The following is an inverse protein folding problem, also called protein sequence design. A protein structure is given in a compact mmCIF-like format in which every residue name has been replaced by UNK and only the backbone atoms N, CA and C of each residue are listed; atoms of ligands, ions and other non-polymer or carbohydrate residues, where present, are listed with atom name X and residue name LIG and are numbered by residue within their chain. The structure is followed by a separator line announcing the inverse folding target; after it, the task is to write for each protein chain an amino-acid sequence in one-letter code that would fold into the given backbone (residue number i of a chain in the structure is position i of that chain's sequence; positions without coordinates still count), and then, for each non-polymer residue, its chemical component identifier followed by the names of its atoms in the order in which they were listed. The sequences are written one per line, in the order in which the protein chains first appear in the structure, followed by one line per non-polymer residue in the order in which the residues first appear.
data_IF_346999139812
#
_entry.id   IF_346999139812
#
_cell.length_a   1.000
_cell.length_b   1.000
_cell.length_c   1.000
_cell.angle_alpha   90.00
_cell.angle_beta   90.00
_cell.angle_gamma   90.00
#
_symmetry.space_group_name_H-M   'P 1'
#
loop_
_entity.id
_entity.type
_entity.pdbx_description
1 polymer ?
#
# COMPACT_ATOMS: atom_id res chain seq x y z
N UNK A 1 -0.43 3.09 -11.31
CA UNK A 1 -0.15 2.89 -9.55
C UNK A 1 1.58 2.64 -9.55
N UNK A 2 2.02 3.84 -8.95
CA UNK A 2 3.57 3.79 -8.71
C UNK A 2 4.15 2.63 -7.58
N UNK A 3 2.93 2.21 -6.57
CA UNK A 3 3.86 1.36 -6.18
C UNK A 3 3.68 -0.21 -6.92
N UNK A 4 3.04 -0.17 -7.94
CA UNK A 4 3.08 -1.93 -8.30
C UNK A 4 4.42 -1.97 -9.50
N UNK A 5 5.00 -0.57 -9.92
CA UNK A 5 6.07 -0.64 -10.13
C UNK A 5 7.32 -0.61 -9.53
N UNK A 6 7.07 -0.06 -8.50
CA UNK A 6 8.18 -0.21 -7.15
C UNK A 6 8.46 -1.22 -6.57
N UNK A 7 6.87 -1.98 -6.64
CA UNK A 7 7.10 -3.43 -5.69
C UNK A 7 7.82 -4.21 -6.88
N UNK A 8 7.32 -4.38 -7.91
CA UNK A 8 8.08 -4.86 -8.92
C UNK A 8 9.86 -5.14 -9.18
N UNK A 9 10.17 -4.05 -9.18
CA UNK A 9 11.59 -3.64 -8.79
C UNK A 9 12.35 -3.95 -7.68
N UNK A 10 11.53 -4.03 -6.47
CA UNK A 10 11.86 -4.46 -5.23
C UNK A 10 11.87 -5.88 -4.94
N UNK A 11 11.14 -6.44 -5.76
CA UNK A 11 11.06 -8.22 -5.50
C UNK A 11 12.19 -8.76 -6.11
N UNK A 12 12.94 -7.81 -7.40
CA UNK A 12 14.81 -8.43 -8.18
C UNK A 12 15.36 -7.90 -7.13
N UNK A 13 15.17 -7.29 -6.19
CA UNK A 13 16.34 -7.04 -5.38
C UNK A 13 16.30 -7.43 -3.86
N UNK A 14 16.11 -8.51 -3.65
CA UNK A 14 15.78 -9.30 -2.67
C UNK A 14 15.21 -8.51 -1.05
N UNK A 15 15.52 -7.57 -1.27
CA UNK A 15 15.55 -6.50 -0.30
C UNK A 15 14.66 -6.64 0.67
N UNK A 16 13.24 -7.09 0.38
CA UNK A 16 11.83 -6.74 1.08
C UNK A 16 11.94 -8.18 2.38
N UNK A 17 12.67 -9.16 1.70
CA UNK A 17 13.11 -10.52 2.40
C UNK A 17 14.08 -10.40 3.28
N UNK A 18 14.65 -9.70 3.36
CA UNK A 18 15.78 -9.56 4.36
C UNK A 18 15.00 -8.41 5.39
N UNK A 19 14.00 -7.98 4.90
CA UNK A 19 13.10 -6.50 6.06
C UNK A 19 11.70 -7.53 6.49
N UNK A 20 11.78 -8.79 6.63
CA UNK A 20 10.51 -9.90 6.62
C UNK A 20 10.62 -10.02 8.26
N UNK A 21 10.74 -9.61 8.99
CA UNK A 21 10.95 -10.20 10.54
C UNK A 21 9.76 -9.65 11.43
N UNK A 22 9.51 -10.51 12.20
CA UNK A 22 8.06 -10.13 13.17
C UNK A 22 8.21 -9.03 13.90
N UNK A 23 9.27 -8.53 14.14
CA UNK A 23 9.47 -7.31 14.71
C UNK A 23 9.62 -6.48 13.55
N UNK A 24 10.22 -6.24 13.04
CA UNK A 24 10.36 -5.38 12.26
C UNK A 24 8.98 -4.61 11.63
N UNK A 25 8.24 -5.94 11.35
CA UNK A 25 6.68 -5.78 10.95
C UNK A 25 5.80 -4.87 12.28
N UNK A 26 6.09 -5.38 13.38
CA UNK A 26 5.34 -4.89 14.85
C UNK A 26 6.11 -3.14 14.84
N UNK A 27 6.91 -2.72 14.70
CA UNK A 27 7.44 -1.55 15.11
C UNK A 27 7.27 -1.23 13.94
N UNK A 28 7.39 -1.33 12.59
CA UNK A 28 7.00 -0.58 11.64
C UNK A 28 4.97 -0.13 11.79
N UNK A 29 4.08 -1.04 11.91
CA UNK A 29 2.65 -1.37 12.23
C UNK A 29 2.78 -0.05 12.87
N UNK A 30 3.45 0.05 14.47
CA UNK A 30 3.20 1.27 15.22
C UNK A 30 2.90 2.17 14.79
N UNK A 31 4.63 2.52 14.52
CA UNK A 31 5.12 3.71 13.86
C UNK A 31 3.83 4.61 12.91
N UNK A 32 3.70 3.85 11.94
CA UNK A 32 2.63 4.49 10.77
C UNK A 32 1.51 4.53 11.45
N UNK A 33 1.07 3.76 12.58
CA UNK A 33 -0.18 3.54 13.51
C UNK A 33 -0.23 5.39 14.03
N UNK A 34 0.97 5.95 14.73
CA UNK A 34 1.20 6.96 15.62
C UNK A 34 1.18 8.12 14.25
N UNK A 35 1.81 7.98 12.96
CA UNK A 35 1.82 8.68 11.97
C UNK A 35 0.22 8.56 11.73
N UNK A 36 -0.19 7.75 11.36
CA UNK A 36 -1.49 8.10 11.19
C UNK A 36 -2.63 8.52 11.89
N UNK A 37 -2.47 8.50 13.52
CA UNK A 37 -2.96 9.26 14.63
C UNK A 37 -2.64 10.76 14.50
N UNK A 38 -1.06 11.06 14.34
CA UNK A 38 -0.68 12.33 14.41
C UNK A 38 -1.33 13.36 13.26
N UNK A 39 -1.45 12.77 12.30
CA UNK A 39 -1.82 13.18 10.81
C UNK A 39 -3.84 13.61 11.18
N UNK A 40 -4.49 12.45 11.86
CA UNK A 40 -5.83 12.39 11.61
C UNK A 40 -6.43 13.70 13.22
N UNK A 41 -5.85 13.95 14.02
CA UNK A 41 -6.03 15.21 14.95
C UNK A 41 -5.47 16.35 14.13
N UNK A 42 -5.51 16.96 13.27
CA UNK A 42 -5.01 18.26 13.07
C UNK A 42 -7.05 18.52 12.28
N UNK A 43 -6.72 20.05 12.28
CA UNK A 43 -8.00 20.44 12.17
C UNK A 43 -8.26 20.92 10.65
N UNK A 44 -9.55 21.16 10.63
CA UNK A 44 -10.45 20.79 9.65
C UNK A 44 -10.17 20.26 8.38
N UNK A 45 -10.31 19.39 8.17
CA UNK A 45 -10.52 18.80 7.00
C UNK A 45 -11.80 18.97 5.90
N UNK A 46 -11.69 19.75 4.98
CA UNK A 46 -13.15 19.87 4.54
C UNK A 46 -13.14 19.80 3.33
N UNK A 47 -12.05 19.44 2.35
CA UNK A 47 -11.86 18.97 1.16
C UNK A 47 -12.99 17.74 1.31
N UNK A 48 -13.68 17.57 0.35
CA UNK A 48 -14.79 16.74 -0.40
C UNK A 48 -14.05 15.53 -1.63
N UNK A 49 -14.24 14.07 -1.63
CA UNK A 49 -14.10 13.37 -2.86
C UNK A 49 -14.25 14.21 -4.08
N UNK A 50 -15.18 14.77 -4.17
CA UNK A 50 -15.55 15.68 -5.27
C UNK A 50 -14.31 16.52 -5.45
N UNK A 51 -13.50 17.22 -5.01
CA UNK A 51 -12.41 17.95 -5.56
C UNK A 51 -11.34 17.15 -5.90
N UNK A 52 -11.15 15.65 -5.56
CA UNK A 52 -9.72 15.09 -5.68
C UNK A 52 -9.60 15.25 -7.28
N UNK A 53 -8.50 16.33 -7.29
CA UNK A 53 -7.73 16.10 -8.44
C UNK A 53 -6.75 15.13 -8.90
N UNK A 54 -6.32 15.34 -10.23
CA UNK A 54 -4.88 13.90 -10.77
C UNK A 54 -3.91 14.54 -9.83
N UNK A 55 -3.94 15.42 -9.36
CA UNK A 55 -2.62 15.59 -8.21
C UNK A 55 -2.68 15.08 -6.75
N UNK A 56 -3.24 15.28 -6.47
CA UNK A 56 -3.98 14.38 -5.25
C UNK A 56 -4.28 13.11 -5.51
N UNK A 57 -4.45 12.55 -6.36
CA UNK A 57 -5.11 10.61 -6.41
C UNK A 57 -3.15 10.09 -6.89
N UNK A 58 -2.29 11.15 -7.65
CA UNK A 58 -1.09 10.56 -7.63
C UNK A 58 -0.20 10.45 -6.60
N UNK A 59 -0.36 12.03 -5.76
CA UNK A 59 0.58 11.63 -4.41
C UNK A 59 0.00 11.10 -3.70
N UNK A 60 -1.28 10.65 -3.13
CA UNK A 60 -2.01 9.82 -2.29
C UNK A 60 -1.40 8.34 -3.05
N UNK A 61 -1.04 7.67 -4.47
CA UNK A 61 -0.78 6.41 -5.32
C UNK A 61 0.67 6.31 -5.06
N UNK A 62 1.31 7.75 -4.67
CA UNK A 62 2.99 7.60 -4.19
C UNK A 62 3.24 7.65 -2.57
N UNK A 63 2.28 8.22 -1.89
CA UNK A 63 2.50 7.18 -0.56
C UNK A 63 2.62 5.82 -0.20
N UNK A 64 1.45 5.01 -0.90
CA UNK A 64 1.49 3.53 -0.91
C UNK A 64 3.17 2.95 -1.21
N UNK A 65 3.95 4.03 -1.81
CA UNK A 65 5.57 2.91 -2.45
C UNK A 65 5.99 2.82 -0.66
N UNK A 66 5.49 3.89 0.23
CA UNK A 66 5.76 2.94 1.42
C UNK A 66 5.06 1.81 1.93
N UNK A 67 3.97 1.53 1.72
CA UNK A 67 3.67 0.31 1.82
C UNK A 67 4.64 -0.98 2.02
N UNK A 68 5.05 -0.87 0.82
CA UNK A 68 6.42 -1.62 0.41
C UNK A 68 7.24 -1.96 1.58
N UNK A 69 7.54 -1.48 2.72
CA UNK A 69 7.93 -1.64 3.97
C UNK A 69 6.82 -2.92 4.73
N UNK A 70 7.42 -4.02 5.21
CA UNK A 70 6.80 -4.75 5.85
C UNK A 70 5.77 -4.36 7.25
N UNK A 71 5.09 -4.45 7.21
CA UNK A 71 3.99 -4.02 8.27
C UNK A 71 3.45 -2.51 8.25
N UNK A 72 3.66 -2.06 7.50
CA UNK A 72 2.90 -0.64 6.75
C UNK A 72 1.53 -1.10 6.21
N UNK A 73 0.41 -0.41 6.68
CA UNK A 73 -0.77 -0.70 5.97
C UNK A 73 -1.06 -0.13 4.65
N UNK A 74 -1.53 -0.43 3.48
CA UNK A 74 -1.75 -0.04 2.84
C UNK A 74 -2.92 1.31 2.71
N UNK A 75 -4.13 0.76 3.41
CA UNK A 75 -5.40 1.31 3.57
C UNK A 75 -4.83 2.32 4.33
N UNK A 76 -3.91 2.04 5.35
CA UNK A 76 -3.77 3.47 6.44
C UNK A 76 -2.75 4.61 5.46
N UNK A 77 -1.70 4.52 5.03
CA UNK A 77 -0.96 5.15 4.49
C UNK A 77 -1.33 6.25 3.24
N UNK A 78 -2.71 5.52 2.76
CA UNK A 78 -3.53 6.03 1.75
C UNK A 78 -4.48 7.18 2.10
N UNK A 79 -4.58 6.53 2.96
CA UNK A 79 -5.96 7.56 4.16
C UNK A 79 -4.69 8.59 4.61
N UNK A 80 -3.69 8.45 5.39
CA UNK A 80 -3.08 9.39 6.14
C UNK A 80 -2.55 10.00 5.24
N UNK A 81 -2.40 9.56 3.53
CA UNK A 81 -1.95 11.09 3.00
C UNK A 81 -2.79 11.65 2.46
N UNK A 82 -4.09 11.13 2.38
CA UNK A 82 -5.40 11.74 1.88
C UNK A 82 -5.77 12.78 3.46
N UNK A 83 -5.82 12.16 4.36
CA UNK A 83 -6.05 13.10 5.88
C UNK A 83 -5.12 14.42 5.53
N UNK A 84 -3.68 14.13 5.46
CA UNK A 84 -2.89 15.43 5.62
C UNK A 84 -3.19 16.39 4.36
N UNK A 85 -3.46 15.49 3.07
CA UNK A 85 -3.63 16.24 1.66
C UNK A 85 -5.25 17.47 2.26
N UNK A 86 -6.05 16.81 3.43
CA UNK A 86 -6.83 17.83 3.97
C UNK A 86 -8.25 17.06 3.58
N UNK A 87 -8.63 15.96 2.81
CA UNK A 87 -9.64 15.05 2.95
C UNK A 87 -10.26 14.99 4.20
N UNK A 88 -11.56 14.86 3.73
CA UNK A 88 -12.87 14.42 4.98
C UNK A 88 -12.24 12.90 5.28
N UNK A 89 -12.82 12.90 6.58
CA UNK A 89 -12.34 10.73 7.28
C UNK A 89 -12.80 10.11 6.17
N UNK A 90 -14.27 10.62 6.30
CA UNK A 90 -15.25 9.28 5.63
C UNK A 90 -14.46 9.05 4.14
N UNK A 91 -14.07 10.48 3.34
CA UNK A 91 -13.63 10.30 1.94
C UNK A 91 -12.69 9.72 1.81
N UNK A 92 -11.98 10.07 2.59
CA UNK A 92 -10.34 9.46 3.04
C UNK A 92 -10.35 7.91 2.74
N UNK A 93 -10.99 7.63 3.62
CA UNK A 93 -11.32 5.95 4.23
C UNK A 93 -11.80 5.30 2.78
N UNK A 94 -13.15 6.19 1.94
CA UNK A 94 -13.45 5.15 0.85
C UNK A 94 -12.92 5.42 -0.39
N UNK A 95 -12.04 6.24 -0.51
CA UNK A 95 -10.55 6.70 -1.70
C UNK A 95 -9.89 5.70 -1.58
N UNK A 96 -9.10 5.47 -0.42
CA UNK A 96 -8.28 4.29 0.23
C UNK A 96 -8.70 2.82 -0.28
N UNK A 97 -10.36 2.65 0.05
CA UNK A 97 -10.35 1.28 -0.20
C UNK A 97 -10.79 1.56 -1.57
N UNK A 98 -11.23 2.28 -2.29
CA UNK A 98 -11.56 2.60 -4.24
C UNK A 98 -9.86 1.89 -4.52
N UNK A 99 -8.77 2.76 -4.14
CA UNK A 99 -7.58 2.96 -4.33
C UNK A 99 -7.12 1.12 -4.55
N UNK A 100 -7.76 0.56 -3.28
CA UNK A 100 -7.08 -0.93 -3.04
C UNK A 100 -7.83 -1.95 -3.97
N UNK A 101 -8.61 -2.01 -4.76
CA UNK A 101 -9.14 -2.71 -5.46
C UNK A 101 -8.62 -2.76 -6.81
N UNK A 102 -7.49 -2.01 -7.43
CA UNK A 102 -6.75 -2.53 -8.71
C UNK A 102 -5.23 -2.46 -8.29
N UNK A 103 -4.96 -2.08 -6.83
CA UNK A 103 -3.95 -2.49 -6.34
C UNK A 103 -3.84 -4.14 -5.97
N UNK A 104 -4.82 -4.47 -5.36
CA UNK A 104 -5.22 -5.54 -4.86
C UNK A 104 -4.98 -6.83 -6.12
N UNK A 105 -5.92 -6.71 -7.41
CA UNK A 105 -5.92 -7.24 -8.55
C UNK A 105 -4.66 -7.24 -9.27
N UNK A 106 -3.87 -5.76 -9.18
CA UNK A 106 -2.88 -6.41 -9.56
C UNK A 106 -1.61 -7.33 -9.12
N UNK A 107 -1.79 -7.43 -7.73
CA UNK A 107 -1.01 -8.33 -7.12
C UNK A 107 -1.09 -9.63 -7.17
N UNK A 108 -2.51 -9.48 -6.84
CA UNK A 108 -3.00 -11.13 -7.21
C UNK A 108 -2.92 -11.59 -8.86
N UNK A 109 -2.87 -10.85 -9.98
CA UNK A 109 -2.76 -11.95 -11.03
C UNK A 109 -0.41 -11.78 -10.93
N UNK A 110 -0.06 -11.06 -10.51
CA UNK A 110 0.94 -11.48 -10.33
C UNK A 110 1.79 -12.93 -9.59
N UNK A 111 0.78 -12.66 -8.54
CA UNK A 111 1.14 -13.85 -7.57
C UNK A 111 0.89 -15.03 -8.04
N UNK A 112 0.08 -14.93 -8.98
CA UNK A 112 -0.98 -15.99 -9.85
C UNK A 112 -0.08 -16.34 -10.62
N UNK A 113 0.71 -15.29 -11.28
CA UNK A 113 1.53 -15.67 -12.58
C UNK A 113 2.91 -16.63 -11.78
N UNK A 114 3.10 -16.29 -11.06
CA UNK A 114 4.48 -16.78 -10.33
C UNK A 114 3.85 -18.47 -9.23
N UNK A 115 2.55 -17.98 -9.26
CA UNK A 115 2.75 -19.52 -8.70
C UNK A 115 1.99 -20.61 -9.83
N UNK A 116 2.10 -20.30 -11.07
CA UNK A 116 1.82 -21.28 -12.50
C UNK A 116 2.98 -21.82 -12.80
N UNK A 117 3.66 -20.13 -13.28
CA UNK A 117 5.56 -20.63 -12.99
C UNK A 117 6.08 -21.68 -12.34
N UNK A 118 5.93 -21.43 -11.33
CA UNK A 118 6.54 -22.65 -9.75
C UNK A 118 5.82 -23.74 -9.75
N UNK A 119 4.54 -23.60 -9.79
CA UNK A 119 4.02 -25.13 -9.98
C UNK A 119 4.25 -25.59 -10.91
N UNK A 120 5.02 -25.30 -12.43
CA UNK A 120 5.11 -26.00 -13.41
C UNK A 120 6.58 -26.38 -13.47
N UNK A 121 7.73 -25.90 -12.37
CA UNK A 121 8.72 -26.28 -11.60
C UNK A 121 9.09 -26.88 -10.32
N UNK A 122 7.70 -27.54 -10.34
CA UNK A 122 7.34 -28.30 -8.80
C UNK A 122 7.97 -29.83 -8.47
N UNK A 123 8.34 -30.14 -7.73
CA UNK A 123 9.13 -31.44 -7.30
C UNK A 123 8.34 -32.79 -7.04
N UNK A 124 7.10 -32.57 -7.87
CA UNK A 124 5.99 -33.09 -7.83
C UNK A 124 5.99 -33.88 -9.41
N UNK A 125 6.91 -32.71 -9.82
CA UNK A 125 6.46 -34.12 -12.01
C UNK A 125 7.17 -34.94 -12.12
N UNK A 126 8.32 -35.19 -11.25
CA UNK A 126 9.02 -36.56 -11.72
C UNK A 126 8.54 -37.50 -11.10
N UNK A 127 7.44 -37.99 -10.14
CA UNK A 127 6.71 -38.68 -9.66
C UNK A 127 5.53 -39.34 -10.30
#
# INVERSE_FOLDING_TARGET
MPVVIAGLAFKLTGLIDALRSPLVIAFASIGFGLLLYGVDQKRPCEKEMKSLGLKAALLIGLSQILALIPGTSRAGITMTAARQLGFKRPDAAHFSMLLSIPTILAAGTLAGLDLVEKGMDGPWQDA
#
